data_IF_916805886136
#
_entry.id   IF_916805886136
#
_cell.length_a   1.000
_cell.length_b   1.000
_cell.length_c   1.000
_cell.angle_alpha   90.00
_cell.angle_beta   90.00
_cell.angle_gamma   90.00
#
_symmetry.space_group_name_H-M   'P 1'
#
loop_
_entity.id
_entity.type
_entity.pdbx_description
1 polymer ?
#
# COMPACT_ATOMS: atom_id res chain seq x y z
N UNK A 1 12.74 -6.69 4.84
CA UNK A 1 11.97 -5.98 3.70
C UNK A 1 12.55 -4.40 3.40
N UNK A 2 13.27 -3.94 2.34
CA UNK A 2 12.79 -2.99 1.50
C UNK A 2 12.28 -2.07 1.14
N UNK A 3 12.50 -1.07 -0.02
CA UNK A 3 11.34 -0.29 -0.42
C UNK A 3 11.22 -0.95 -2.07
N UNK A 4 12.99 -0.85 -2.24
CA UNK A 4 13.25 -2.00 -3.91
C UNK A 4 12.38 -3.28 -4.00
N UNK A 5 12.76 -3.77 -3.05
CA UNK A 5 11.76 -4.77 -3.23
C UNK A 5 10.74 -5.13 -3.06
N UNK A 6 9.93 -4.33 -2.73
CA UNK A 6 8.46 -4.21 -2.60
C UNK A 6 8.07 -3.70 -3.78
N UNK A 7 8.69 -2.52 -4.85
CA UNK A 7 8.42 -1.80 -5.52
C UNK A 7 8.57 -3.34 -7.09
N UNK A 8 9.68 -4.37 -6.46
CA UNK A 8 9.84 -5.68 -7.55
C UNK A 8 8.89 -6.22 -7.14
N UNK A 9 8.47 -6.45 -6.16
CA UNK A 9 7.47 -6.82 -6.26
C UNK A 9 5.48 -6.96 -6.58
N UNK A 10 5.44 -5.51 -6.79
CA UNK A 10 4.25 -4.92 -7.30
C UNK A 10 4.31 -4.98 -8.97
N UNK A 11 5.47 -4.73 -8.96
CA UNK A 11 5.91 -4.71 -10.64
C UNK A 11 5.59 -5.78 -11.48
N UNK A 12 6.29 -7.05 -10.71
CA UNK A 12 6.13 -8.32 -11.32
C UNK A 12 4.77 -8.82 -11.08
N UNK A 13 3.50 -8.11 -10.25
CA UNK A 13 2.12 -8.58 -9.75
C UNK A 13 1.22 -7.36 -10.98
N UNK A 14 2.14 -6.23 -11.68
CA UNK A 14 1.19 -5.73 -12.40
C UNK A 14 0.80 -4.51 -11.37
N UNK A 15 1.09 -4.48 -10.47
CA UNK A 15 0.25 -3.37 -9.51
C UNK A 15 1.06 -1.76 -9.73
N UNK A 16 0.56 -0.69 -10.36
CA UNK A 16 0.66 0.79 -10.19
C UNK A 16 0.80 1.17 -9.23
N UNK A 17 1.94 1.65 -8.87
CA UNK A 17 2.19 2.09 -7.36
C UNK A 17 3.78 2.30 -6.98
N UNK A 18 4.37 3.07 -5.87
CA UNK A 18 5.41 3.44 -5.48
C UNK A 18 5.02 3.01 -3.86
N UNK A 19 6.93 2.48 -3.73
CA UNK A 19 6.90 2.06 -2.31
C UNK A 19 8.46 2.80 -1.99
N UNK A 20 8.06 3.66 -0.89
CA UNK A 20 9.19 4.91 -0.62
C UNK A 20 9.48 4.34 1.38
N UNK A 21 10.67 4.50 1.57
CA UNK A 21 11.51 4.07 3.06
C UNK A 21 11.05 5.18 3.66
N UNK A 22 10.44 5.34 4.93
CA UNK A 22 10.61 6.24 5.88
C UNK A 22 11.03 6.01 7.25
N UNK A 23 12.01 6.40 6.80
CA UNK A 23 13.65 6.98 7.99
C UNK A 23 14.08 5.28 8.63
N UNK A 24 13.75 4.25 7.78
CA UNK A 24 13.94 3.09 8.05
C UNK A 24 13.01 2.40 9.35
N UNK A 25 11.94 2.79 9.15
CA UNK A 25 11.19 2.84 10.16
C UNK A 25 9.58 1.62 9.49
N UNK A 26 9.11 2.36 8.34
CA UNK A 26 8.12 1.98 7.65
C UNK A 26 8.56 2.27 6.50
N UNK A 27 7.75 1.38 5.39
CA UNK A 27 7.53 1.52 3.69
C UNK A 27 6.84 1.66 3.52
N UNK A 28 6.31 2.92 2.76
CA UNK A 28 4.92 3.17 2.61
C UNK A 28 4.55 2.71 0.85
N UNK A 29 3.64 2.26 1.14
CA UNK A 29 2.90 2.05 -0.23
C UNK A 29 1.72 2.92 -1.06
N UNK A 30 2.22 3.46 -1.93
CA UNK A 30 1.32 4.48 -3.05
C UNK A 30 0.70 4.02 -3.71
N UNK A 31 -0.32 3.62 -3.74
CA UNK A 31 -1.16 3.17 -5.33
C UNK A 31 -1.24 4.56 -6.11
N UNK A 32 -1.33 3.98 -7.57
CA UNK A 32 -1.48 4.85 -8.29
C UNK A 32 -2.91 5.73 -8.67
N UNK A 33 -3.82 4.10 -8.38
CA UNK A 33 -5.18 4.30 -7.98
C UNK A 33 -5.37 5.26 -6.86
N UNK A 34 -4.59 5.86 -6.01
CA UNK A 34 -5.33 6.80 -4.29
C UNK A 34 -5.85 8.14 -5.42
N UNK A 35 -6.84 7.90 -5.51
CA UNK A 35 -7.82 9.18 -5.93
C UNK A 35 -7.98 10.10 -4.52
N UNK A 36 -7.25 11.21 -3.98
CA UNK A 36 -7.68 12.10 -3.41
C UNK A 36 -9.03 12.38 -3.49
N UNK A 37 -10.32 12.25 -4.46
CA UNK A 37 -11.66 13.04 -3.93
C UNK A 37 -12.23 12.34 -2.94
N UNK A 38 -11.88 10.88 -2.86
CA UNK A 38 -12.33 9.95 -1.93
C UNK A 38 -11.99 9.99 -0.84
N UNK A 39 -12.29 10.28 0.50
CA UNK A 39 -12.14 10.68 1.60
C UNK A 39 -11.44 9.27 1.86
N UNK A 40 -11.75 8.22 1.91
CA UNK A 40 -11.32 6.81 2.03
C UNK A 40 -9.81 6.19 1.62
N UNK A 41 -9.79 6.92 0.34
CA UNK A 41 -8.22 6.97 -0.03
C UNK A 41 -7.18 7.88 0.55
N UNK A 42 -7.52 8.59 0.65
CA UNK A 42 -6.68 10.22 1.11
C UNK A 42 -6.35 9.14 2.57
N UNK A 43 -7.27 8.77 3.37
CA UNK A 43 -7.38 8.24 5.01
C UNK A 43 -6.70 7.86 5.56
N UNK A 44 -6.32 6.37 3.73
CA UNK A 44 -6.11 4.83 3.83
C UNK A 44 -4.42 4.52 4.51
N UNK A 45 -4.38 3.68 5.52
CA UNK A 45 -2.81 3.54 5.98
C UNK A 45 -2.59 2.21 4.99
N UNK A 46 -1.88 2.22 4.07
CA UNK A 46 -1.00 1.22 3.49
C UNK A 46 0.39 1.51 3.42
N UNK A 47 1.15 0.58 4.74
CA UNK A 47 2.69 0.20 4.99
C UNK A 47 2.89 -0.24 5.29
N UNK A 48 3.96 -0.77 4.67
CA UNK A 48 4.70 -1.69 5.44
C UNK A 48 5.51 -1.63 6.98
N UNK A 49 5.70 -2.24 8.47
CA UNK A 49 6.04 -1.72 9.06
C UNK A 49 7.24 -2.61 8.81
N UNK A 50 8.36 -2.16 9.48
CA UNK A 50 9.73 -2.54 9.21
C UNK A 50 10.26 -3.33 10.79
N UNK A 51 9.76 -2.37 12.01
CA UNK A 51 10.00 -3.37 13.20
C UNK A 51 9.14 -4.86 13.44
N UNK A 52 7.84 -4.38 13.07
CA UNK A 52 7.04 -5.64 13.34
C UNK A 52 6.81 -6.61 12.32
N UNK A 53 7.55 -6.01 11.17
CA UNK A 53 7.47 -7.40 10.10
C UNK A 53 6.80 -7.54 9.22
N UNK A 54 5.83 -6.83 8.90
CA UNK A 54 3.89 -7.06 8.55
C UNK A 54 3.51 -5.49 8.00
N UNK A 55 2.86 -6.27 6.80
CA UNK A 55 1.65 -5.04 6.13
C UNK A 55 0.86 -4.38 7.12
N UNK A 56 0.37 -3.22 6.85
CA UNK A 56 -0.52 -2.46 7.79
C UNK A 56 -0.99 -2.15 6.28
N UNK A 57 -2.87 -2.54 6.51
CA UNK A 57 -3.48 -1.80 5.82
C UNK A 57 -4.53 -1.78 6.43
N UNK A 58 -5.45 -0.51 6.53
CA UNK A 58 -6.50 -0.33 7.45
C UNK A 58 -6.81 0.82 6.77
N UNK A 59 -7.95 0.68 6.50
CA UNK A 59 -8.90 1.89 5.79
C UNK A 59 -9.49 3.03 7.23
N UNK A 60 -9.04 4.76 7.03
CA UNK A 60 -9.64 5.66 8.09
C UNK A 60 -10.80 5.85 7.74
N UNK A 61 -11.54 7.46 8.02
CA UNK A 61 -12.42 7.76 7.88
C UNK A 61 -12.86 8.21 6.39
N UNK A 62 -13.76 7.78 6.06
CA UNK A 62 -14.61 8.40 4.99
C UNK A 62 -14.60 6.54 3.72
N UNK A 63 -15.51 6.80 2.43
CA UNK A 63 -15.30 5.43 1.67
C UNK A 63 -13.99 5.63 0.44
N UNK A 64 -13.75 3.97 0.02
CA UNK A 64 -12.54 4.27 -0.93
C UNK A 64 -13.63 3.50 -2.34
N UNK A 65 -12.28 4.24 -3.45
CA UNK A 65 -12.90 3.87 -4.52
C UNK A 65 -12.95 2.39 -4.86
N UNK A 66 -13.83 1.67 -5.76
CA UNK A 66 -13.69 0.13 -6.09
C UNK A 66 -12.16 -0.02 -6.61
N UNK A 67 -11.57 0.84 -7.54
CA UNK A 67 -10.37 0.49 -7.88
C UNK A 67 -9.52 0.90 -7.30
N UNK A 68 -9.03 1.25 -6.30
CA UNK A 68 -8.09 1.75 -5.07
C UNK A 68 -8.40 0.31 -4.27
N UNK A 69 -9.43 -0.05 -3.78
CA UNK A 69 -10.02 -1.51 -2.92
C UNK A 69 -9.46 -2.54 -3.64
N UNK A 70 -9.47 -2.86 -5.10
CA UNK A 70 -9.51 -4.18 -5.81
C UNK A 70 -7.31 -4.07 -5.81
N UNK A 71 -6.97 -2.89 -6.17
CA UNK A 71 -5.28 -2.74 -5.63
C UNK A 71 -4.86 -2.98 -4.33
N UNK A 72 -5.52 -2.49 -3.54
CA UNK A 72 -5.05 -2.92 -2.20
C UNK A 72 -5.01 -4.60 -2.53
N UNK A 73 -6.21 -4.91 -2.37
CA UNK A 73 -6.07 -6.70 -2.25
C UNK A 73 -5.20 -7.07 -3.08
N UNK A 74 -4.88 -7.00 -3.97
CA UNK A 74 -3.68 -7.37 -4.71
C UNK A 74 -2.42 -7.41 -4.27
N UNK A 75 -1.77 -6.07 -3.33
CA UNK A 75 -0.84 -5.89 -2.50
C UNK A 75 -0.73 -6.43 -1.46
N UNK A 76 -2.28 -6.96 -0.56
CA UNK A 76 -2.14 -8.10 0.56
C UNK A 76 -1.76 -8.83 0.23
N UNK A 77 -2.12 -9.61 -1.27
CA UNK A 77 -1.95 -11.28 -1.58
C UNK A 77 -0.71 -10.95 -1.44
N UNK A 78 0.60 -10.21 -1.95
CA UNK A 78 1.87 -10.35 -1.96
C UNK A 78 2.33 -10.26 -0.91
N UNK A 79 1.87 -10.48 0.34
CA UNK A 79 2.52 -10.71 1.17
C UNK A 79 1.26 -11.60 2.30
N UNK A 80 1.09 -12.13 1.75
CA UNK A 80 -0.46 -13.57 2.22
C UNK A 80 -1.00 -13.04 3.55
N UNK A 81 -1.66 -12.01 3.26
CA UNK A 81 -2.48 -11.09 4.21
C UNK A 81 -4.32 -11.17 3.67
#
# INVERSE_FOLDING_TARGET
>A
MNATKINEMMTAAGIAGTANDWKGKRIYINLASCDKSFAGNRNYQLYYDIAAGQLISKTGKGTTSRQFDADVKSVKTLFNI
#
